data_IF_503670079325
#
_entry.id   IF_503670079325
#
_cell.length_a   1.000
_cell.length_b   1.000
_cell.length_c   1.000
_cell.angle_alpha   90.00
_cell.angle_beta   90.00
_cell.angle_gamma   90.00
#
_symmetry.space_group_name_H-M   'P 1'
#
loop_
_entity.id
_entity.type
_entity.pdbx_description
1 polymer ?
#
# COMPACT_ATOMS: atom_id res chain seq x y z
N UNK A 1 5.31 -2.75 -10.30
CA UNK A 1 4.20 -3.00 -10.39
C UNK A 1 2.94 -2.35 -11.04
N UNK A 2 2.12 -2.27 -12.23
CA UNK A 2 0.86 -1.53 -12.36
C UNK A 2 0.08 -1.44 -11.04
N UNK A 3 -0.57 0.06 -10.91
CA UNK A 3 -1.93 0.91 -9.79
C UNK A 3 -2.76 0.18 -9.84
N UNK A 4 -3.19 -1.19 -10.79
CA UNK A 4 -4.25 -1.80 -10.64
C UNK A 4 -3.83 -3.41 -10.18
N UNK A 5 -2.73 -3.18 -10.26
CA UNK A 5 -2.35 -4.45 -9.74
C UNK A 5 -1.77 -4.27 -8.19
N UNK A 6 -1.42 -3.45 -7.60
CA UNK A 6 -1.51 -2.80 -6.52
C UNK A 6 -2.81 -2.77 -5.84
N UNK A 7 -4.41 -2.58 -6.59
CA UNK A 7 -4.88 -2.09 -5.98
C UNK A 7 -5.55 -3.62 -5.26
N UNK A 8 -5.49 -4.04 -6.62
CA UNK A 8 -5.97 -5.98 -6.37
C UNK A 8 -4.98 -6.60 -4.89
N UNK A 9 -3.84 -6.76 -4.96
CA UNK A 9 -3.26 -6.65 -3.65
C UNK A 9 -3.67 -6.42 -2.47
N UNK A 10 -3.74 -4.97 -3.04
CA UNK A 10 -4.37 -4.41 -1.46
C UNK A 10 -5.33 -4.71 -0.55
N UNK A 11 -6.34 -4.79 -1.83
CA UNK A 11 -7.85 -5.34 -1.33
C UNK A 11 -7.60 -7.01 -0.71
N UNK A 12 -7.21 -7.77 -1.05
CA UNK A 12 -6.78 -9.08 -0.66
C UNK A 12 -6.37 -9.22 0.77
N UNK A 13 -5.61 -7.89 0.95
CA UNK A 13 -4.66 -7.67 2.44
C UNK A 13 -5.92 -7.56 3.58
N UNK A 14 -6.44 -6.47 2.68
CA UNK A 14 -7.83 -5.62 3.64
C UNK A 14 -8.55 -6.51 3.97
N UNK A 15 -8.95 -7.48 3.08
CA UNK A 15 -10.18 -8.69 3.23
C UNK A 15 -9.68 -10.49 4.32
N UNK A 16 -8.39 -10.16 4.09
CA UNK A 16 -7.97 -11.06 5.18
C UNK A 16 -7.50 -11.24 6.82
N UNK A 17 -7.95 -9.61 6.86
CA UNK A 17 -7.99 -9.74 8.68
C UNK A 17 -7.00 -9.67 9.65
N UNK A 18 -6.00 -10.22 9.13
CA UNK A 18 -4.68 -10.47 9.86
C UNK A 18 -3.53 -9.65 9.93
N UNK A 19 -2.93 -9.44 11.29
CA UNK A 19 -1.76 -8.46 11.37
C UNK A 19 -0.54 -8.47 10.27
N UNK A 20 -0.23 -9.92 9.88
CA UNK A 20 0.60 -10.18 8.86
C UNK A 20 -0.02 -9.50 7.72
N UNK A 21 -0.83 -9.37 7.36
CA UNK A 21 -1.40 -8.30 6.02
C UNK A 21 -1.20 -6.52 6.14
N UNK A 22 -0.51 -6.09 7.25
CA UNK A 22 -0.38 -5.05 7.50
C UNK A 22 1.29 -5.03 6.84
N UNK A 23 2.26 -5.77 7.01
CA UNK A 23 3.36 -5.63 7.01
C UNK A 23 3.55 -5.95 5.17
N UNK A 24 2.48 -6.39 4.21
CA UNK A 24 2.55 -6.88 3.17
C UNK A 24 2.22 -5.94 2.24
N UNK A 25 0.96 -5.30 2.72
CA UNK A 25 0.46 -4.06 2.47
C UNK A 25 1.43 -2.77 2.11
N UNK A 26 2.41 -2.63 3.38
CA UNK A 26 3.64 -1.79 3.87
C UNK A 26 4.69 -2.27 2.48
N UNK A 27 4.88 -3.47 2.46
CA UNK A 27 5.43 -3.79 1.30
C UNK A 27 4.79 -3.00 -0.18
N UNK A 28 3.78 -3.79 -0.68
CA UNK A 28 3.38 -3.06 -1.27
C UNK A 28 2.99 -1.22 -1.74
N UNK A 29 3.08 -0.89 -1.02
CA UNK A 29 2.98 0.79 -0.71
C UNK A 29 4.49 1.26 -1.09
N UNK A 30 5.50 0.10 -0.95
CA UNK A 30 6.89 1.00 -1.05
C UNK A 30 7.24 0.30 -2.35
N UNK A 31 6.36 -0.21 -3.33
CA UNK A 31 6.39 -0.64 -4.80
C UNK A 31 5.89 0.46 -5.22
N UNK A 32 4.99 0.59 -4.81
CA UNK A 32 4.20 1.83 -5.66
C UNK A 32 4.59 3.05 -5.65
N UNK A 33 4.99 3.49 -4.48
CA UNK A 33 6.08 4.67 -4.40
C UNK A 33 7.02 4.90 -4.99
N UNK A 34 7.90 3.86 -5.21
CA UNK A 34 9.48 3.68 -5.81
C UNK A 34 8.77 3.95 -7.68
N UNK A 35 7.32 3.59 -7.78
CA UNK A 35 7.30 3.47 -9.33
C UNK A 35 6.63 4.55 -10.12
N UNK A 36 5.22 5.26 -8.73
CA UNK A 36 4.41 6.36 -9.39
C UNK A 36 4.38 7.21 -8.30
N UNK A 37 5.11 7.03 -7.14
CA UNK A 37 5.10 8.13 -6.07
C UNK A 37 4.77 8.13 -5.21
N UNK A 38 4.29 9.57 -4.64
CA UNK A 38 3.54 9.42 -3.29
C UNK A 38 2.12 9.89 -3.46
N UNK A 39 2.04 10.53 -4.38
CA UNK A 39 0.45 10.70 -5.39
C UNK A 39 -0.35 9.49 -5.46
N UNK A 40 0.13 8.66 -5.78
CA UNK A 40 -0.11 7.09 -6.05
C UNK A 40 -0.57 6.78 -4.72
N UNK A 41 0.32 6.54 -4.03
CA UNK A 41 0.13 6.26 -2.36
C UNK A 41 -0.87 6.33 -2.07
N UNK A 42 -1.10 7.99 -1.70
CA UNK A 42 -1.67 8.84 -1.15
C UNK A 42 -3.44 8.12 -1.93
N UNK A 43 -3.82 7.99 -2.94
CA UNK A 43 -4.96 7.67 -3.84
C UNK A 43 -4.84 6.60 -3.00
N UNK A 44 -3.96 5.39 -3.23
CA UNK A 44 -4.47 3.66 -2.87
C UNK A 44 -5.13 4.16 -1.16
N UNK A 45 -4.42 4.80 -0.65
CA UNK A 45 -4.99 4.86 0.77
C UNK A 45 -6.19 5.30 1.16
N UNK A 46 -7.10 6.29 0.36
CA UNK A 46 -7.89 6.98 0.58
C UNK A 46 -8.78 5.98 -0.27
N UNK A 47 -8.18 5.26 -1.61
CA UNK A 47 -9.73 4.65 -1.99
C UNK A 47 -10.03 3.05 -1.63
N UNK A 48 -8.97 2.63 -0.85
CA UNK A 48 -9.31 1.46 0.17
C UNK A 48 -9.24 1.13 1.67
N UNK A 49 -9.55 2.84 2.02
CA UNK A 49 -9.85 2.87 3.62
C UNK A 49 -8.64 2.54 4.24
N UNK A 50 -7.19 2.66 3.85
CA UNK A 50 -6.05 1.91 4.03
C UNK A 50 -5.77 2.64 6.29
N UNK A 51 -6.20 3.87 6.16
CA UNK A 51 -5.91 4.48 7.18
C UNK A 51 -6.75 3.91 8.57
N UNK A 52 -7.86 3.46 8.09
CA UNK A 52 -8.84 2.76 9.20
C UNK A 52 -7.99 1.29 9.42
N UNK A 53 -8.38 0.50 8.24
CA UNK A 53 -7.96 -0.88 8.45
C UNK A 53 -6.66 -1.32 8.89
N UNK A 54 -5.59 -0.13 8.57
CA UNK A 54 -3.88 -0.84 8.81
C UNK A 54 -2.96 0.20 9.72
N UNK A 55 -4.03 1.64 9.86
CA UNK A 55 -3.49 3.36 10.71
C UNK A 55 -2.49 3.87 9.39
N UNK A 56 -2.40 3.63 8.14
CA UNK A 56 -1.09 4.37 7.00
C UNK A 56 -2.33 5.52 6.92
N UNK A 57 -1.28 6.68 6.64
CA UNK A 57 -1.82 8.11 6.47
C UNK A 57 -1.34 8.53 5.12
N UNK A 58 -2.14 9.44 4.50
CA UNK A 58 -1.90 10.13 3.29
C UNK A 58 -0.24 11.11 3.74
N UNK A 59 0.39 10.80 3.04
CA UNK A 59 2.35 11.33 3.34
C UNK A 59 2.83 10.50 3.83
N UNK A 60 2.67 9.08 4.75
CA UNK A 60 3.49 8.31 5.06
C UNK A 60 4.20 7.84 4.06
N UNK A 61 5.24 7.87 4.14
CA UNK A 61 6.73 7.09 3.51
C UNK A 61 6.89 5.75 3.53
N UNK A 62 6.86 5.11 2.70
CA UNK A 62 6.79 3.63 2.35
C UNK A 62 8.48 3.15 1.41
N UNK A 63 9.08 2.70 2.20
CA UNK A 63 10.39 2.10 1.42
C UNK A 63 10.48 0.61 0.85
N UNK A 64 10.69 0.10 -0.50
CA UNK A 64 10.65 -0.70 -1.29
C UNK A 64 12.04 -1.68 -0.83
N UNK A 65 11.75 -2.81 -0.20
CA UNK A 65 12.70 -3.75 -0.05
C UNK A 65 13.54 -4.39 -1.34
N UNK A 66 13.37 -3.72 -2.02
CA UNK A 66 13.82 -3.79 -3.71
C UNK A 66 14.45 -2.69 -4.55
N UNK A 67 14.60 -1.58 -3.71
CA UNK A 67 15.46 -0.26 -3.69
C UNK A 67 16.64 -0.88 -3.79
N UNK A 68 18.02 -0.71 -5.02
CA UNK A 68 19.48 -0.40 -5.26
C UNK A 68 19.77 0.42 -4.08
#
# INVERSE_FOLDING_TARGET
>A
MTLDKAREMLQTQVTMGSGYNRNSARLILGEVMREHGQAAVDRLIGDLDLTHVFGFRKGDVFTSPYAK
#
